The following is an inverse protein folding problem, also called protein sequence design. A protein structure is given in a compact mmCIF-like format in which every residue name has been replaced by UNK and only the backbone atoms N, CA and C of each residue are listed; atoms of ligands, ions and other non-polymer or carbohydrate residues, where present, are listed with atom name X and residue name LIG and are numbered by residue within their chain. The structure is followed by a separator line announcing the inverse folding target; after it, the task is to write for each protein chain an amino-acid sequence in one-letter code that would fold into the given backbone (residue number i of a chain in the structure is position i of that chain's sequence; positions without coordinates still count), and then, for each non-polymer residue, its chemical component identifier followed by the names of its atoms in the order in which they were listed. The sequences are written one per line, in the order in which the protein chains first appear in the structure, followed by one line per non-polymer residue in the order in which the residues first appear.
data_IF_255044300716
#
_entry.id   IF_255044300716
#
_cell.length_a   1.000
_cell.length_b   1.000
_cell.length_c   1.000
_cell.angle_alpha   90.00
_cell.angle_beta   90.00
_cell.angle_gamma   90.00
#
_symmetry.space_group_name_H-M   'P 1'
#
loop_
_entity.id
_entity.type
_entity.pdbx_description
1 polymer ?
#
# COMPACT_ATOMS: atom_id res chain seq x y z
N UNK A 1 -32.41 -71.45 13.45
CA UNK A 1 -32.29 -70.69 12.07
C UNK A 1 -33.23 -69.29 12.21
N UNK A 2 -32.37 -67.75 11.91
CA UNK A 2 -33.41 -66.70 11.66
C UNK A 2 -34.32 -66.76 10.60
N UNK A 3 -35.62 -66.45 10.80
CA UNK A 3 -36.67 -66.81 10.62
C UNK A 3 -36.63 -65.63 8.79
N UNK A 4 -37.30 -65.62 8.10
CA UNK A 4 -37.13 -65.26 6.80
C UNK A 4 -37.66 -63.89 7.18
N UNK A 5 -38.05 -63.25 7.60
CA UNK A 5 -38.77 -62.23 8.41
C UNK A 5 -37.66 -61.13 9.03
N UNK A 6 -36.77 -61.64 9.29
CA UNK A 6 -36.04 -61.17 9.93
C UNK A 6 -34.61 -60.43 8.84
N UNK A 7 -34.37 -61.57 8.11
CA UNK A 7 -33.96 -61.30 6.54
C UNK A 7 -34.42 -60.23 5.92
N UNK A 8 -35.85 -60.30 5.58
CA UNK A 8 -35.75 -59.37 4.51
C UNK A 8 -36.30 -57.86 5.73
N UNK A 9 -36.40 -57.66 6.96
CA UNK A 9 -36.10 -56.07 7.95
C UNK A 9 -34.79 -55.86 7.60
N UNK A 10 -33.92 -56.57 7.85
CA UNK A 10 -32.52 -56.22 7.66
C UNK A 10 -31.98 -55.55 6.77
N UNK A 11 -32.37 -56.27 5.39
CA UNK A 11 -32.25 -55.84 4.08
C UNK A 11 -32.67 -54.40 3.57
N UNK A 12 -34.11 -54.59 4.35
CA UNK A 12 -34.69 -53.12 3.90
C UNK A 12 -34.29 -51.92 4.75
N UNK A 13 -34.16 -52.03 6.33
CA UNK A 13 -33.23 -51.37 7.09
C UNK A 13 -31.85 -50.79 6.30
N UNK A 14 -31.29 -52.02 5.99
CA UNK A 14 -29.74 -51.35 4.79
C UNK A 14 -29.60 -50.82 3.81
N UNK A 15 -31.09 -51.02 3.05
CA UNK A 15 -31.39 -50.27 1.89
C UNK A 15 -31.90 -48.60 2.23
N UNK A 16 -32.38 -49.17 3.33
CA UNK A 16 -33.07 -47.32 3.86
C UNK A 16 -31.64 -46.44 4.61
N UNK A 17 -30.62 -47.00 5.13
CA UNK A 17 -29.41 -46.50 5.46
C UNK A 17 -28.79 -46.31 4.59
N UNK A 18 -28.35 -46.81 2.97
CA UNK A 18 -27.72 -46.51 1.94
C UNK A 18 -28.05 -45.40 0.94
N UNK A 19 -29.48 -45.23 1.22
CA UNK A 19 -30.38 -44.48 0.67
C UNK A 19 -30.31 -43.08 1.45
N UNK A 20 -30.23 -42.72 2.53
CA UNK A 20 -30.00 -41.61 3.42
C UNK A 20 -28.85 -41.27 3.06
N UNK A 21 -27.79 -41.70 3.18
CA UNK A 21 -26.00 -41.93 3.14
C UNK A 21 -25.57 -41.25 1.52
N UNK A 22 -26.63 -41.68 0.66
CA UNK A 22 -26.39 -40.95 -0.67
C UNK A 22 -27.27 -39.52 -0.88
N UNK A 23 -28.06 -39.35 -0.11
CA UNK A 23 -28.19 -38.13 -0.21
C UNK A 23 -27.80 -37.51 0.86
N UNK A 24 -26.83 -37.49 1.46
CA UNK A 24 -26.01 -36.19 2.27
C UNK A 24 -24.86 -35.85 1.21
N UNK A 25 -24.42 -36.49 -0.09
CA UNK A 25 -23.43 -36.65 -0.66
C UNK A 25 -23.54 -35.18 -1.58
N UNK A 26 -24.55 -34.75 -1.85
CA UNK A 26 -25.76 -33.68 -3.17
C UNK A 26 -25.92 -32.05 -2.47
N UNK A 27 -25.40 -32.02 -1.02
CA UNK A 27 -25.36 -29.90 -0.34
C UNK A 27 -23.85 -29.77 0.07
N UNK A 28 -23.29 -29.77 -1.34
CA UNK A 28 -21.80 -29.16 -1.16
C UNK A 28 -22.48 -27.69 -1.28
N UNK A 29 -21.88 -27.12 -0.40
CA UNK A 29 -22.25 -25.24 -0.85
C UNK A 29 -21.53 -25.03 -1.95
N UNK A 30 -21.92 -24.59 -3.27
CA UNK A 30 -20.94 -23.87 -4.17
C UNK A 30 -20.90 -22.61 -3.60
N UNK A 31 -19.64 -22.83 -3.20
CA UNK A 31 -18.45 -21.54 -2.61
C UNK A 31 -18.23 -20.93 -4.61
N UNK A 32 -19.16 -20.02 -4.37
CA UNK A 32 -19.48 -19.47 -5.89
C UNK A 32 -18.09 -18.30 -5.37
N UNK A 33 -16.81 -18.50 -6.08
CA UNK A 33 -15.54 -17.82 -6.24
C UNK A 33 -16.61 -16.30 -6.32
N UNK A 34 -16.28 -15.21 -5.32
CA UNK A 34 -16.69 -13.68 -4.80
C UNK A 34 -16.33 -13.32 -6.02
N UNK A 35 -16.92 -12.88 -7.20
CA UNK A 35 -15.89 -12.30 -8.11
C UNK A 35 -15.27 -10.69 -7.75
N UNK A 36 -14.08 -10.75 -8.12
CA UNK A 36 -13.17 -9.57 -7.19
C UNK A 36 -12.62 -8.84 -8.38
N UNK A 37 -12.55 -7.29 -8.51
CA UNK A 37 -13.23 -6.44 -7.47
C UNK A 37 -14.75 -6.69 -7.22
N UNK A 38 -15.91 -6.70 -6.45
CA UNK A 38 -17.04 -5.96 -6.55
C UNK A 38 -17.76 -5.09 -6.02
N UNK A 39 -16.68 -4.43 -5.45
CA UNK A 39 -17.18 -2.95 -5.18
C UNK A 39 -15.71 -1.86 -5.24
N UNK A 40 -15.62 -0.52 -5.40
CA UNK A 40 -14.67 -0.29 -5.64
C UNK A 40 -13.30 -0.19 -5.12
N UNK A 41 -12.38 -0.31 -5.26
CA UNK A 41 -10.95 -0.23 -4.80
C UNK A 41 -10.43 1.46 -4.81
N UNK A 42 -9.74 1.42 -3.49
CA UNK A 42 -9.84 2.77 -2.47
C UNK A 42 -8.21 2.92 -2.95
N UNK A 43 -7.42 3.64 -3.70
CA UNK A 43 -5.87 4.42 -3.57
C UNK A 43 -5.81 4.82 -2.64
N UNK A 44 -4.98 4.69 -1.29
CA UNK A 44 -4.38 5.84 -0.83
C UNK A 44 -3.03 6.34 -1.14
N UNK A 45 -3.40 7.63 -0.93
CA UNK A 45 -2.05 8.63 -1.70
C UNK A 45 -1.80 9.33 0.14
N UNK A 46 -0.46 8.70 0.44
CA UNK A 46 -0.31 9.47 1.56
C UNK A 46 0.40 11.02 1.38
N UNK A 47 0.22 11.74 0.54
CA UNK A 47 1.14 13.10 -0.01
C UNK A 47 -0.09 13.48 -0.56
N UNK A 48 0.35 15.27 -0.38
CA UNK A 48 -1.03 16.29 -0.92
C UNK A 48 -1.21 15.74 -2.64
N UNK A 49 -2.49 16.36 -3.08
CA UNK A 49 -2.64 15.99 -4.38
C UNK A 49 -1.42 17.08 -5.11
N UNK A 50 -1.93 17.05 -6.58
CA UNK A 50 -0.95 17.53 -7.38
C UNK A 50 0.61 17.39 -7.10
N UNK A 51 1.31 16.18 -6.22
CA UNK A 51 2.86 15.73 -6.44
C UNK A 51 2.84 14.77 -7.04
N UNK A 52 4.30 14.73 -7.42
CA UNK A 52 4.44 13.14 -8.06
C UNK A 52 3.93 12.02 -7.90
N UNK A 53 3.71 11.74 -6.23
CA UNK A 53 3.22 10.65 -5.73
C UNK A 53 1.64 10.43 -6.14
N UNK A 54 1.03 11.81 -6.09
CA UNK A 54 -0.19 11.90 -6.26
C UNK A 54 -0.52 11.32 -7.96
N UNK A 55 0.21 11.86 -8.80
CA UNK A 55 -0.04 11.84 -10.67
C UNK A 55 0.59 10.21 -10.82
N UNK A 56 1.34 9.82 -10.26
CA UNK A 56 1.24 8.81 -10.47
C UNK A 56 0.40 7.41 -9.93
N UNK A 57 -0.29 8.00 -8.87
CA UNK A 57 -1.06 7.00 -8.39
C UNK A 57 -2.61 7.66 -9.39
N UNK A 58 -2.89 8.36 -9.94
CA UNK A 58 -4.26 8.81 -10.76
C UNK A 58 -4.04 8.05 -12.14
N UNK A 59 -2.81 8.03 -12.08
CA UNK A 59 -2.17 7.57 -13.99
C UNK A 59 -2.46 5.79 -13.47
N UNK A 60 -2.13 5.58 -12.86
CA UNK A 60 -2.24 3.72 -12.02
C UNK A 60 -3.73 3.89 -12.43
N UNK A 61 -4.51 4.40 -11.58
CA UNK A 61 -5.81 4.17 -11.15
C UNK A 61 -6.60 4.18 -12.27
N UNK A 62 -6.42 5.17 -13.31
CA UNK A 62 -6.87 5.23 -14.88
C UNK A 62 -6.57 3.95 -15.44
N UNK A 63 -5.52 3.44 -15.34
CA UNK A 63 -4.80 2.54 -16.35
C UNK A 63 -5.54 1.25 -16.00
N UNK A 64 -5.77 0.74 -14.75
CA UNK A 64 -6.05 -0.18 -13.94
C UNK A 64 -8.04 -0.37 -14.56
N UNK A 65 -8.37 0.55 -14.41
CA UNK A 65 -9.83 1.06 -14.55
C UNK A 65 -10.18 0.57 -16.45
N UNK A 66 -9.06 1.36 -17.37
CA UNK A 66 -9.47 1.29 -18.61
C UNK A 66 -9.03 -0.03 -19.04
N UNK A 67 -7.70 -0.80 -18.34
CA UNK A 67 -7.30 -2.47 -18.38
C UNK A 67 -8.55 -3.17 -18.42
N UNK A 68 -8.91 -3.11 -16.75
CA UNK A 68 -9.58 -4.36 -16.47
C UNK A 68 -11.10 -3.78 -16.06
N UNK A 69 -11.64 -2.36 -15.95
CA UNK A 69 -12.82 -2.35 -16.62
C UNK A 69 -12.98 -2.06 -14.49
N UNK A 70 -12.05 -2.21 -13.69
CA UNK A 70 -12.26 -1.72 -11.99
C UNK A 70 -12.43 -0.53 -12.08
N UNK A 71 -13.56 -0.63 -10.70
CA UNK A 71 -13.34 0.44 -10.26
C UNK A 71 -12.43 1.42 -9.13
N UNK A 72 -11.12 2.10 -9.40
CA UNK A 72 -10.17 2.57 -8.58
C UNK A 72 -10.16 3.89 -8.75
N UNK A 73 -9.75 4.52 -7.26
CA UNK A 73 -10.39 6.09 -6.77
C UNK A 73 -9.17 6.01 -5.76
N UNK A 74 -8.20 7.18 -6.97
CA UNK A 74 -6.82 7.67 -5.12
C UNK A 74 -7.73 8.83 -4.11
N UNK A 75 -7.73 8.53 -3.20
CA UNK A 75 -7.88 9.47 -2.23
C UNK A 75 -6.68 9.65 -1.54
N UNK A 76 -6.45 11.14 -1.25
CA UNK A 76 -4.75 11.82 -0.39
C UNK A 76 -5.01 12.11 0.99
N UNK A 77 -4.19 11.44 1.48
CA UNK A 77 -4.10 11.64 3.34
C UNK A 77 -3.02 11.73 3.68
N UNK A 78 -2.49 13.25 3.51
CA UNK A 78 -1.31 13.19 3.83
C UNK A 78 -0.62 13.89 5.12
N UNK A 79 0.03 13.60 5.33
CA UNK A 79 0.70 14.26 6.98
C UNK A 79 1.40 13.52 7.63
N UNK A 80 2.67 14.19 8.30
CA UNK A 80 3.68 13.34 9.10
C UNK A 80 4.57 12.21 8.33
N UNK A 81 4.95 12.78 7.24
CA UNK A 81 5.83 12.22 6.44
C UNK A 81 5.00 11.22 4.99
N UNK A 82 3.72 11.24 5.47
CA UNK A 82 2.92 10.31 4.38
C UNK A 82 2.50 9.03 5.51
N UNK A 83 3.43 8.79 7.32
CA UNK A 83 2.78 8.12 7.90
C UNK A 83 1.06 7.70 7.98
N UNK A 84 0.51 9.29 8.16
CA UNK A 84 -1.12 9.02 8.77
C UNK A 84 -2.06 8.11 7.17
N UNK A 85 -1.74 8.62 6.02
CA UNK A 85 -2.00 7.27 4.61
C UNK A 85 -1.84 5.98 5.00
N UNK A 86 -0.28 5.94 5.31
CA UNK A 86 0.05 4.36 5.50
C UNK A 86 -0.90 4.05 6.77
N UNK A 87 -1.33 4.60 8.02
CA UNK A 87 -1.43 4.06 9.37
C UNK A 87 -2.94 3.95 8.48
N UNK A 88 -3.71 4.39 7.84
CA UNK A 88 -5.10 4.61 7.29
C UNK A 88 -5.22 3.08 6.70
N UNK A 89 -4.20 2.81 5.55
CA UNK A 89 -3.96 1.54 4.90
C UNK A 89 -3.65 0.01 6.21
N UNK A 90 -2.93 0.67 6.76
CA UNK A 90 -2.51 -1.01 7.47
C UNK A 90 -3.95 -0.97 8.62
N UNK A 91 -4.73 -0.34 8.79
CA UNK A 91 -5.60 -0.21 9.75
C UNK A 91 -6.98 -0.58 9.01
N UNK A 92 -6.94 -0.62 7.72
CA UNK A 92 -8.19 -0.79 6.81
C UNK A 92 -8.41 -2.54 6.88
N UNK A 93 -9.70 -2.99 6.48
CA UNK A 93 -9.85 -4.58 6.44
C UNK A 93 -9.06 -5.02 4.89
N UNK A 94 -8.31 -6.33 5.73
CA UNK A 94 -7.37 -6.95 4.78
C UNK A 94 -8.36 -7.86 3.63
N UNK A 95 -9.33 -6.91 2.86
CA UNK A 95 -9.94 -7.68 1.89
C UNK A 95 -9.88 -7.12 0.24
N UNK A 96 -8.63 -6.62 0.28
CA UNK A 96 -8.03 -6.19 -1.17
C UNK A 96 -8.41 -4.76 -1.53
N UNK A 97 -9.60 -4.30 -0.74
CA UNK A 97 -9.95 -3.08 -1.49
C UNK A 97 -9.58 -1.47 -1.23
N UNK A 98 -8.52 -1.53 0.30
CA UNK A 98 -7.78 -0.56 0.44
C UNK A 98 -6.41 -0.73 -0.11
N UNK A 99 -5.76 0.00 -1.21
CA UNK A 99 -4.08 0.12 -1.55
C UNK A 99 -3.53 1.06 -0.67
N UNK A 100 -2.39 0.88 -0.65
CA UNK A 100 -1.45 2.49 -0.25
C UNK A 100 -0.58 2.48 -1.52
N UNK A 101 -0.15 3.78 -2.03
CA UNK A 101 1.05 3.94 -2.56
C UNK A 101 2.30 4.56 -1.79
N UNK A 102 2.67 3.61 -0.81
CA UNK A 102 4.20 4.01 -0.25
C UNK A 102 5.27 4.29 -1.24
N UNK A 103 5.66 4.95 -0.18
CA UNK A 103 7.27 5.45 -0.45
C UNK A 103 8.48 4.76 0.40
N UNK A 104 9.87 4.84 -0.21
CA UNK A 104 10.93 5.12 0.38
C UNK A 104 10.59 5.78 2.24
N UNK A 105 10.24 6.51 2.00
CA UNK A 105 9.94 7.38 3.40
C UNK A 105 9.48 6.87 4.29
N UNK A 106 8.42 6.33 4.25
CA UNK A 106 6.90 5.71 4.84
C UNK A 106 7.24 4.51 5.23
N UNK A 107 7.93 3.53 4.18
CA UNK A 107 7.72 2.36 4.22
C UNK A 107 9.23 1.35 5.03
N UNK A 108 10.46 2.57 4.91
CA UNK A 108 11.83 2.47 4.92
C UNK A 108 12.58 3.18 5.74
N UNK A 109 12.39 4.38 5.38
CA UNK A 109 12.99 5.49 6.71
C UNK A 109 12.45 5.54 7.96
N UNK A 110 10.98 5.92 7.92
CA UNK A 110 10.01 6.24 9.37
C UNK A 110 10.38 5.01 10.25
N UNK A 111 10.15 3.88 10.56
CA UNK A 111 10.29 2.63 11.16
C UNK A 111 11.37 3.04 11.99
N UNK A 112 12.45 3.63 11.59
CA UNK A 112 14.06 4.15 12.06
C UNK A 112 13.55 5.17 12.70
N UNK A 113 13.43 6.36 11.95
CA UNK A 113 13.48 7.74 11.96
C UNK A 113 12.45 8.19 13.58
N UNK A 114 11.38 7.37 13.43
CA UNK A 114 10.32 8.09 14.67
C UNK A 114 10.20 6.70 15.46
N UNK A 115 10.27 7.64 16.41
CA UNK A 115 10.04 6.51 17.63
C UNK A 115 8.76 6.15 18.55
N UNK A 116 7.87 6.31 17.57
CA UNK A 116 6.51 5.85 17.93
C UNK A 116 5.65 6.18 16.50
N UNK A 117 6.14 4.91 15.79
CA UNK A 117 5.08 4.57 14.55
C UNK A 117 3.69 3.48 14.84
N UNK A 118 2.94 4.18 14.13
CA UNK A 118 1.44 3.46 14.54
C UNK A 118 1.00 2.09 13.48
N UNK A 119 2.28 1.95 12.82
CA UNK A 119 2.16 0.74 11.85
C UNK A 119 3.44 -0.09 12.11
N UNK A 120 3.77 -1.59 11.76
CA UNK A 120 4.77 -1.79 11.02
C UNK A 120 4.84 -2.40 9.35
N UNK A 121 5.29 -1.67 8.76
CA UNK A 121 5.15 -1.89 7.09
C UNK A 121 5.44 -3.29 7.00
N UNK A 122 6.27 -4.14 7.82
CA UNK A 122 6.68 -5.44 7.36
C UNK A 122 5.65 -6.38 7.80
N UNK A 123 4.66 -6.12 8.71
CA UNK A 123 3.41 -7.15 9.40
C UNK A 123 2.46 -6.54 8.66
N UNK A 124 2.06 -4.83 8.84
CA UNK A 124 0.49 -4.88 8.88
C UNK A 124 0.37 -4.16 6.77
N UNK A 125 1.20 -4.59 6.26
CA UNK A 125 0.71 -3.88 4.83
C UNK A 125 1.50 -5.22 4.57
N UNK A 126 1.44 -5.84 3.05
CA UNK A 126 1.25 -6.54 1.75
C UNK A 126 1.73 -6.01 0.67
N UNK A 127 3.10 -5.91 0.52
CA UNK A 127 3.31 -5.52 -0.66
C UNK A 127 3.08 -5.75 -2.19
N UNK A 128 2.51 -5.48 -3.17
CA UNK A 128 2.18 -5.61 -3.90
C UNK A 128 3.20 -5.70 -5.30
N UNK A 129 3.83 -4.18 -5.51
CA UNK A 129 4.58 -4.20 -6.69
C UNK A 129 5.53 -2.67 -6.51
N UNK A 130 6.86 -2.81 -7.31
CA UNK A 130 7.40 -1.46 -7.25
C UNK A 130 6.82 -0.93 -8.53
N UNK A 131 5.93 0.16 -8.20
CA UNK A 131 5.10 0.99 -9.34
C UNK A 131 6.09 1.85 -10.19
N UNK A 132 7.64 2.55 -9.90
CA UNK A 132 8.34 3.48 -9.87
C UNK A 132 9.79 4.02 -9.43
N UNK A 133 10.57 4.23 -9.91
CA UNK A 133 11.74 4.96 -9.34
C UNK A 133 11.52 6.44 -9.76
N UNK A 134 11.82 7.49 -9.38
CA UNK A 134 12.44 8.85 -9.08
C UNK A 134 13.62 9.60 -8.95
N UNK A 135 14.46 10.12 -9.37
CA UNK A 135 15.52 10.67 -9.02
C UNK A 135 14.89 11.95 -7.91
N UNK A 136 15.56 12.10 -7.04
CA UNK A 136 16.03 13.45 -6.69
C UNK A 136 17.10 14.56 -7.24
N UNK A 137 16.45 15.62 -6.98
CA UNK A 137 16.77 16.52 -8.19
C UNK A 137 17.00 18.22 -6.77
N UNK A 138 18.16 18.65 -7.05
CA UNK A 138 18.27 20.08 -6.31
C UNK A 138 18.39 21.14 -7.01
N UNK A 139 17.39 21.82 -6.87
CA UNK A 139 16.99 23.13 -7.18
C UNK A 139 16.98 23.95 -6.71
N UNK A 140 17.03 25.30 -7.34
CA UNK A 140 17.54 26.79 -6.93
C UNK A 140 16.27 27.46 -7.87
N UNK A 141 15.93 28.94 -7.33
CA UNK A 141 15.23 29.80 -8.22
C UNK A 141 15.66 30.24 -9.58
N UNK A 142 15.33 30.45 -10.62
CA UNK A 142 15.71 30.73 -11.38
C UNK A 142 16.80 32.30 -11.90
N UNK A 143 16.33 33.16 -10.43
CA UNK A 143 16.87 34.22 -10.16
C UNK A 143 18.31 34.08 -9.37
N UNK A 144 18.44 32.88 -8.65
CA UNK A 144 19.74 32.61 -7.70
C UNK A 144 20.95 32.93 -8.22
N UNK A 145 21.81 33.31 -7.94
CA UNK A 145 23.54 33.55 -8.22
C UNK A 145 23.96 32.30 -8.47
N UNK A 146 23.58 30.90 -7.69
CA UNK A 146 23.89 30.07 -8.02
C UNK A 146 23.82 28.84 -9.35
N UNK A 147 25.27 28.71 -10.27
CA UNK A 147 24.84 27.97 -11.74
C UNK A 147 25.63 26.70 -11.23
N UNK A 148 26.29 26.22 -10.67
CA UNK A 148 26.90 25.17 -9.69
C UNK A 148 26.34 24.41 -8.60
N UNK A 149 26.79 23.43 -8.70
CA UNK A 149 26.31 22.70 -6.75
C UNK A 149 27.87 23.52 -5.86
N UNK A 150 28.94 23.48 -6.66
CA UNK A 150 30.06 24.35 -5.59
C UNK A 150 29.58 25.61 -5.51
N UNK A 151 29.05 26.57 -6.37
CA UNK A 151 28.72 27.83 -5.60
C UNK A 151 27.52 28.09 -4.60
N UNK A 152 26.45 26.71 -4.53
CA UNK A 152 25.58 26.57 -3.58
C UNK A 152 26.48 26.60 -2.20
N UNK A 153 27.17 25.44 -2.31
CA UNK A 153 28.17 25.13 -1.33
C UNK A 153 28.82 26.09 -0.84
N UNK A 154 30.13 26.50 -1.58
CA UNK A 154 31.06 27.63 -1.20
C UNK A 154 29.72 28.46 -0.51
N UNK A 155 28.70 29.62 -0.78
CA UNK A 155 28.07 30.27 -0.29
C UNK A 155 27.71 29.85 0.94
N UNK A 156 26.86 28.69 1.20
CA UNK A 156 26.58 28.20 2.43
C UNK A 156 28.30 27.77 3.47
N UNK A 157 28.86 27.94 3.08
CA UNK A 157 30.07 27.82 3.90
C UNK A 157 30.51 28.81 4.55
N UNK A 158 30.36 29.93 3.46
CA UNK A 158 31.06 31.74 4.03
C UNK A 158 29.82 31.67 4.74
N UNK A 159 28.27 31.89 4.79
CA UNK A 159 27.16 32.08 5.46
C UNK A 159 26.64 31.25 5.98
N UNK A 160 26.93 30.30 7.12
CA UNK A 160 26.53 29.33 8.26
C UNK A 160 25.08 29.82 8.54
N UNK A 161 24.15 28.93 8.35
CA UNK A 161 22.74 29.46 9.06
C UNK A 161 22.07 30.80 8.05
N UNK A 162 22.47 31.13 7.14
CA UNK A 162 22.12 31.96 5.73
C UNK A 162 20.92 31.29 4.84
N UNK A 163 21.04 30.01 4.42
CA UNK A 163 20.42 28.94 3.52
C UNK A 163 19.13 28.21 4.66
N UNK A 164 18.23 28.94 3.21
CA UNK A 164 17.11 27.56 3.72
C UNK A 164 16.86 26.49 2.91
N UNK A 165 16.39 25.74 3.49
CA UNK A 165 15.87 24.76 1.87
C UNK A 165 14.45 24.23 2.51
N UNK A 166 13.93 24.06 0.93
CA UNK A 166 12.25 23.09 1.18
C UNK A 166 12.13 21.38 0.99
N UNK A 167 11.61 20.79 1.86
CA UNK A 167 11.25 19.39 1.55
C UNK A 167 10.32 18.97 0.92
N UNK A 168 10.08 17.92 1.26
CA UNK A 168 8.06 17.52 1.10
C UNK A 168 7.60 16.78 2.39
N UNK A 169 8.31 17.42 3.29
CA UNK A 169 8.70 16.82 4.66
C UNK A 169 9.43 16.24 5.91
N UNK A 170 8.88 16.09 7.11
CA UNK A 170 10.93 15.43 7.84
C UNK A 170 10.12 13.88 7.10
N UNK A 171 11.37 13.22 7.90
CA UNK A 171 11.84 11.72 7.64
C UNK A 171 11.41 11.85 5.78
N UNK A 172 11.48 12.56 4.98
CA UNK A 172 11.07 12.08 3.56
C UNK A 172 12.77 12.38 2.90
N UNK A 173 12.90 11.33 1.90
CA UNK A 173 13.91 11.35 1.04
C UNK A 173 14.88 12.84 0.78
N UNK A 174 13.87 13.44 0.70
CA UNK A 174 14.14 14.89 -0.23
C UNK A 174 14.86 15.41 1.85
N UNK A 175 13.97 15.49 2.82
CA UNK A 175 14.80 15.92 3.74
C UNK A 175 16.15 15.11 3.89
N UNK A 176 16.44 14.04 4.15
CA UNK A 176 17.50 13.31 4.42
C UNK A 176 18.56 13.66 3.63
N UNK A 177 18.24 13.58 2.33
CA UNK A 177 19.28 13.72 0.78
C UNK A 177 20.23 15.16 1.52
N UNK A 178 19.19 16.31 1.80
CA UNK A 178 19.66 17.62 2.36
C UNK A 178 20.75 17.63 3.40
N UNK A 179 20.18 16.89 4.61
CA UNK A 179 20.75 16.79 5.30
C UNK A 179 22.04 16.28 5.69
N UNK A 180 22.02 14.84 4.64
CA UNK A 180 23.28 14.48 4.35
C UNK A 180 24.33 15.44 3.39
N UNK A 181 23.94 16.14 2.62
CA UNK A 181 24.58 16.91 1.89
C UNK A 181 25.32 17.92 2.65
N UNK A 182 24.43 19.01 3.66
CA UNK A 182 24.99 19.44 4.40
C UNK A 182 26.42 19.00 5.53
N UNK A 183 26.26 17.44 5.65
CA UNK A 183 26.81 17.01 6.59
C UNK A 183 28.05 16.86 5.87
N UNK A 184 28.11 16.56 4.68
CA UNK A 184 29.20 16.79 3.62
C UNK A 184 30.01 17.85 2.96
N UNK A 185 29.57 18.51 2.97
CA UNK A 185 29.84 20.00 2.71
C UNK A 185 30.36 20.78 3.61
N UNK A 186 30.54 20.80 5.04
CA UNK A 186 31.04 20.83 6.08
C UNK A 186 32.45 20.47 6.10
#
# INVERSE_FOLDING_TARGET
MPSVANRRRNLFNRLLCLLIAASSVCIAPTIQAQNYPSKTIRLIVPFPPGGGTDLVSRELAAALSQSTGWSVVSENKPGAGGNLGVDAAAKAPADGYTLVMGQTSNLAINPTLYSKLPYDPLKDLAPIVLVGTSPMVLVVPASSPYKTLADLINDAKARPGALNFASSGNGTVAHLSTERLQQIAN
#
